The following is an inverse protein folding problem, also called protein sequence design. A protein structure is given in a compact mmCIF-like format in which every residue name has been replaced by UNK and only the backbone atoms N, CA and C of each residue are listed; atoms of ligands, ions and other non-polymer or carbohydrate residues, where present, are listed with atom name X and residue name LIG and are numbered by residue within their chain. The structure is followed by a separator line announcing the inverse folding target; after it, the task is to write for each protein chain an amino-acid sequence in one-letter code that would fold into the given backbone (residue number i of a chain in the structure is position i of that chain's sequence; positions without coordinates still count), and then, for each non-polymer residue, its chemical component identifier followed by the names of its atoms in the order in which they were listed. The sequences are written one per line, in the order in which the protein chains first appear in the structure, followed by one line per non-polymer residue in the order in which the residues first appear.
data_IF_853002944544
#
_entry.id   IF_853002944544
#
_cell.length_a   1.000
_cell.length_b   1.000
_cell.length_c   1.000
_cell.angle_alpha   90.00
_cell.angle_beta   90.00
_cell.angle_gamma   90.00
#
_symmetry.space_group_name_H-M   'P 1'
#
loop_
_entity.id
_entity.type
_entity.pdbx_description
1 polymer ?
#
# COMPACT_ATOMS: atom_id res chain seq x y z
N UNK A 1 -15.32 8.35 9.12
CA UNK A 1 -14.24 9.03 9.68
C UNK A 1 -13.56 9.89 8.87
N UNK A 2 -13.18 11.34 9.11
CA UNK A 2 -12.93 12.25 8.49
C UNK A 2 -11.79 12.07 7.53
N UNK A 3 -11.77 12.46 6.42
CA UNK A 3 -10.89 12.97 5.72
C UNK A 3 -9.52 13.15 5.84
N UNK A 4 -9.67 14.18 7.23
CA UNK A 4 -8.57 14.50 8.19
C UNK A 4 -7.71 13.84 8.70
N UNK A 5 -8.55 12.85 9.49
CA UNK A 5 -7.96 11.85 10.08
C UNK A 5 -7.18 10.69 9.30
N UNK A 6 -7.42 10.42 8.41
CA UNK A 6 -6.72 9.15 7.34
C UNK A 6 -5.86 9.92 6.57
N UNK A 7 -5.78 11.25 6.58
CA UNK A 7 -4.22 11.94 6.04
C UNK A 7 -3.39 11.80 7.07
N UNK A 8 -3.87 12.23 8.60
CA UNK A 8 -3.14 12.32 9.53
C UNK A 8 -2.44 10.95 9.84
N UNK A 9 -2.91 9.93 9.83
CA UNK A 9 -2.90 8.02 9.66
C UNK A 9 -1.75 7.94 8.96
N UNK A 10 -2.12 8.31 7.58
CA UNK A 10 -0.88 8.50 6.84
C UNK A 10 0.29 8.83 6.57
N UNK A 11 -0.06 10.08 7.00
CA UNK A 11 1.58 10.79 7.69
C UNK A 11 2.46 10.53 9.10
N UNK A 12 1.63 9.68 9.64
CA UNK A 12 2.02 9.25 10.94
C UNK A 12 2.77 7.80 10.41
N UNK A 13 2.41 7.35 9.45
CA UNK A 13 2.99 5.95 8.58
C UNK A 13 4.54 6.21 7.64
N UNK A 14 4.24 7.18 7.24
CA UNK A 14 5.01 7.87 6.85
C UNK A 14 6.39 8.33 7.19
N UNK A 15 6.42 8.88 8.53
CA UNK A 15 7.26 9.03 9.47
C UNK A 15 7.87 7.51 10.50
N UNK A 16 7.13 6.63 10.48
CA UNK A 16 7.77 5.46 10.78
C UNK A 16 9.20 5.19 10.40
N UNK A 17 9.52 5.78 9.05
CA UNK A 17 11.36 5.90 8.66
C UNK A 17 11.77 6.21 9.67
N UNK A 18 11.41 6.91 10.36
CA UNK A 18 12.12 8.14 11.07
C UNK A 18 12.88 7.04 11.85
N UNK A 19 12.03 6.47 13.01
CA UNK A 19 12.72 5.43 14.03
C UNK A 19 13.03 4.18 13.64
N UNK A 20 12.69 3.39 12.68
CA UNK A 20 12.84 2.99 11.86
C UNK A 20 14.33 2.86 11.29
N UNK A 21 14.80 3.71 10.50
CA UNK A 21 16.05 3.84 10.32
C UNK A 21 17.23 4.21 11.54
N UNK A 22 16.75 4.66 12.59
CA UNK A 22 17.27 5.32 14.48
C UNK A 22 17.65 3.72 14.75
N UNK A 23 16.90 3.12 14.91
CA UNK A 23 16.97 1.54 15.18
C UNK A 23 18.32 0.44 14.23
N UNK A 24 17.80 0.83 13.05
CA UNK A 24 18.94 0.01 12.06
C UNK A 24 20.17 0.21 12.05
N UNK A 25 20.28 2.00 12.90
CA UNK A 25 21.77 2.51 12.86
C UNK A 25 22.39 2.56 14.49
N UNK A 26 21.44 2.14 15.05
CA UNK A 26 22.26 2.48 16.38
C UNK A 26 21.97 1.34 17.33
N UNK A 27 21.34 0.51 17.02
CA UNK A 27 21.13 -0.94 17.65
C UNK A 27 21.75 -1.98 17.24
N UNK A 28 22.51 -3.06 17.82
CA UNK A 28 22.49 -4.21 17.61
C UNK A 28 21.38 -5.32 17.04
N UNK A 29 21.78 -6.06 16.47
CA UNK A 29 21.13 -6.74 15.20
C UNK A 29 21.11 -8.28 15.28
N UNK A 30 20.04 -8.97 15.46
CA UNK A 30 19.82 -10.40 15.85
C UNK A 30 19.44 -10.98 14.30
N UNK A 31 20.33 -11.96 14.09
CA UNK A 31 19.65 -12.67 12.79
C UNK A 31 18.00 -12.80 12.26
N UNK A 32 17.47 -13.51 13.47
CA UNK A 32 16.31 -13.70 13.04
C UNK A 32 14.80 -12.19 13.24
N UNK A 33 15.70 -11.34 14.48
CA UNK A 33 14.98 -10.21 13.91
C UNK A 33 15.28 -9.71 12.35
N UNK A 34 16.37 -9.29 11.85
CA UNK A 34 16.22 -9.19 10.65
C UNK A 34 15.63 -9.91 9.37
N UNK A 35 15.39 -11.31 9.55
CA UNK A 35 14.85 -12.31 8.80
C UNK A 35 12.97 -11.75 9.02
N UNK A 36 12.87 -11.47 10.12
CA UNK A 36 11.78 -11.61 10.74
C UNK A 36 11.36 -10.18 10.25
N UNK A 37 11.96 -8.68 10.30
CA UNK A 37 11.72 -7.78 9.28
C UNK A 37 11.52 -7.72 7.95
N UNK A 38 12.48 -8.73 7.08
CA UNK A 38 12.39 -9.03 5.81
C UNK A 38 11.05 -9.83 5.61
N UNK A 39 10.79 -10.36 5.84
CA UNK A 39 9.18 -11.13 5.71
C UNK A 39 8.17 -10.34 5.88
N UNK A 40 7.85 -9.56 7.10
CA UNK A 40 6.77 -9.00 7.25
C UNK A 40 6.63 -7.74 6.78
N UNK A 41 8.09 -6.88 6.07
CA UNK A 41 7.83 -5.80 5.13
C UNK A 41 7.69 -6.64 3.79
N UNK A 42 7.78 -7.69 3.56
CA UNK A 42 7.23 -8.59 1.70
C UNK A 42 5.87 -8.40 2.21
N UNK A 43 5.59 -8.95 3.38
CA UNK A 43 4.14 -9.19 3.55
C UNK A 43 3.09 -7.72 3.42
N UNK A 44 3.95 -6.53 4.34
CA UNK A 44 3.38 -5.28 3.72
C UNK A 44 2.89 -4.69 2.67
N UNK A 45 4.51 -4.51 2.00
CA UNK A 45 4.74 -3.43 1.08
C UNK A 45 4.69 -4.64 -0.09
N UNK A 46 5.07 -5.93 -0.59
CA UNK A 46 4.46 -6.60 -1.34
C UNK A 46 3.28 -7.09 -1.72
N UNK A 47 2.72 -8.12 -0.82
CA UNK A 47 1.43 -8.41 -0.84
C UNK A 47 0.43 -7.75 -0.54
N UNK A 48 0.41 -6.62 0.83
CA UNK A 48 -0.52 -5.47 1.30
C UNK A 48 -0.50 -4.21 0.50
N UNK A 49 0.47 -4.23 0.35
CA UNK A 49 -0.01 -2.60 -1.10
C UNK A 49 0.33 -2.95 -2.61
N UNK A 50 1.40 -4.17 -2.72
CA UNK A 50 1.39 -4.09 -4.42
C UNK A 50 0.51 -4.89 -4.96
N UNK A 51 0.60 -5.83 -4.33
CA UNK A 51 -0.44 -7.22 -5.39
C UNK A 51 -1.75 -6.96 -4.43
N UNK A 52 -2.29 -6.32 -3.41
CA UNK A 52 -3.40 -6.72 -2.81
C UNK A 52 -4.27 -5.08 -2.69
N UNK A 53 -3.50 -4.53 -2.48
CA UNK A 53 -4.83 -3.27 -2.51
C UNK A 53 -4.39 -2.52 -4.46
N UNK A 54 -3.29 -2.77 -4.60
CA UNK A 54 -3.36 -2.39 -6.15
C UNK A 54 -3.60 -2.85 -7.09
N UNK A 55 -2.91 -3.90 -7.16
CA UNK A 55 -3.56 -5.02 -8.58
C UNK A 55 -4.53 -5.62 -8.15
N UNK A 56 -4.70 -6.30 -7.00
CA UNK A 56 -6.16 -6.86 -6.76
C UNK A 56 -7.55 -5.91 -6.67
N UNK A 57 -7.56 -5.24 -5.44
CA UNK A 57 -8.60 -4.28 -5.10
C UNK A 57 -8.94 -3.25 -6.13
N UNK A 58 -7.89 -2.44 -6.70
CA UNK A 58 -7.94 -1.79 -7.41
C UNK A 58 -8.26 -2.06 -9.17
N UNK A 59 -7.38 -2.69 -9.75
CA UNK A 59 -7.38 -2.81 -11.09
C UNK A 59 -8.42 -4.48 -10.89
N UNK A 60 -9.01 -4.91 -10.50
CA UNK A 60 -8.96 -6.79 -10.49
C UNK A 60 -8.29 -7.60 -11.53
N UNK A 61 -7.04 -7.39 -11.56
CA UNK A 61 -6.28 -7.88 -12.13
C UNK A 61 -6.06 -9.49 -12.20
N UNK A 62 -6.44 -10.32 -11.38
CA UNK A 62 -6.67 -11.77 -11.09
C UNK A 62 -8.11 -11.70 -10.26
N UNK A 63 -7.95 -13.40 -9.88
CA UNK A 63 -9.60 -13.87 -8.89
C UNK A 63 -8.78 -14.65 -8.05
N UNK A 64 -9.48 -14.16 -6.68
CA UNK A 64 -9.06 -15.44 -5.47
C UNK A 64 -10.41 -15.38 -5.04
N UNK A 65 -10.61 -16.81 -4.27
CA UNK A 65 -11.64 -17.33 -3.08
C UNK A 65 -11.80 -16.14 -1.97
N UNK A 66 -13.53 -16.42 -1.56
CA UNK A 66 -13.54 -15.43 -0.55
C UNK A 66 -12.41 -15.50 0.59
N UNK A 67 -12.20 -16.23 1.07
CA UNK A 67 -11.13 -16.54 2.32
C UNK A 67 -10.14 -15.54 1.63
N UNK A 68 -9.45 -16.32 0.69
CA UNK A 68 -8.32 -15.34 0.35
C UNK A 68 -8.33 -14.14 -0.04
N UNK A 69 -9.69 -13.22 0.01
CA UNK A 69 -10.52 -12.13 -0.57
C UNK A 69 -9.98 -11.51 1.04
N UNK A 70 -10.69 -12.02 1.91
CA UNK A 70 -10.76 -11.32 3.21
C UNK A 70 -9.14 -11.06 4.02
N UNK A 71 -8.16 -12.48 3.28
CA UNK A 71 -6.58 -12.45 4.10
C UNK A 71 -6.10 -11.40 3.30
N UNK A 72 -6.55 -10.75 2.17
CA UNK A 72 -5.74 -9.86 1.46
C UNK A 72 -6.14 -8.94 1.96
N UNK A 73 -7.42 -8.51 2.11
CA UNK A 73 -7.55 -7.25 2.71
C UNK A 73 -7.23 -6.90 3.97
N UNK A 74 -6.97 -7.65 4.90
CA UNK A 74 -6.11 -7.37 6.06
C UNK A 74 -4.79 -6.95 5.87
N UNK A 75 -4.42 -7.56 4.64
CA UNK A 75 -2.95 -7.02 4.58
C UNK A 75 -2.44 -6.02 3.56
N UNK A 76 -4.08 -5.54 3.35
CA UNK A 76 -4.03 -4.14 2.64
C UNK A 76 -4.00 -3.16 3.88
N UNK A 77 -4.63 -3.48 4.55
CA UNK A 77 -5.45 -2.59 6.07
C UNK A 77 -3.66 -2.22 7.12
N UNK A 78 -2.74 -3.56 6.79
CA UNK A 78 -1.29 -3.30 7.67
C UNK A 78 -0.65 -2.80 7.04
N UNK A 79 -0.62 -2.72 5.37
CA UNK A 79 0.53 -2.52 4.30
C UNK A 79 0.07 -1.06 4.02
N UNK A 80 -0.97 -0.79 4.04
CA UNK A 80 -1.32 0.53 3.60
C UNK A 80 -2.33 1.63 4.22
N UNK A 81 -2.18 0.98 5.92
CA UNK A 81 -3.36 1.94 6.84
C UNK A 81 -4.67 2.44 5.80
N UNK A 82 -5.01 2.03 5.03
CA UNK A 82 -6.32 2.37 4.43
C UNK A 82 -7.40 0.90 4.49
N UNK A 83 -8.46 1.03 4.25
CA UNK A 83 -9.19 -0.23 3.50
C UNK A 83 -8.95 -0.20 2.19
N UNK A 84 -9.56 -0.98 2.03
CA UNK A 84 -9.79 -2.19 0.57
C UNK A 84 -10.25 -0.91 -0.52
N UNK A 85 -11.55 -0.46 0.30
CA UNK A 85 -12.30 0.58 -0.69
C UNK A 85 -11.50 2.09 -0.35
N UNK A 86 -11.29 2.47 0.75
CA UNK A 86 -10.41 4.07 0.48
C UNK A 86 -9.13 3.86 -0.52
N UNK A 87 -8.30 2.39 -0.89
CA UNK A 87 -7.34 2.84 -1.35
C UNK A 87 -8.05 2.41 -2.93
N UNK A 88 -8.44 1.57 -2.92
CA UNK A 88 -9.52 1.62 -4.57
C UNK A 88 -9.37 2.82 -4.91
N UNK A 89 -10.36 3.57 -4.12
CA UNK A 89 -11.32 4.60 -4.40
C UNK A 89 -9.89 5.94 -5.01
N UNK A 90 -8.94 6.01 -3.87
CA UNK A 90 -7.98 6.96 -4.61
C UNK A 90 -7.46 6.83 -5.65
N UNK A 91 -6.44 5.25 -5.93
CA UNK A 91 -5.76 4.75 -6.20
C UNK A 91 -6.72 5.21 -8.22
N UNK A 92 -8.16 4.33 -8.60
CA UNK A 92 -8.22 4.46 -9.35
C UNK A 92 -8.56 5.90 -9.54
N UNK A 93 -9.34 7.19 -8.75
CA UNK A 93 -9.24 8.39 -8.97
C UNK A 93 -8.05 9.27 -9.83
N UNK A 94 -6.82 8.75 -9.14
CA UNK A 94 -5.10 8.63 -9.89
C UNK A 94 -5.20 8.26 -11.69
N UNK A 95 -5.51 7.08 -11.31
CA UNK A 95 -5.65 6.43 -12.80
C UNK A 95 -6.29 7.29 -13.97
N UNK A 96 -7.37 7.82 -13.67
CA UNK A 96 -8.46 8.49 -14.66
C UNK A 96 -7.90 9.93 -14.93
N UNK A 97 -7.41 10.65 -14.07
CA UNK A 97 -7.26 11.84 -13.84
C UNK A 97 -5.76 12.26 -13.84
N UNK A 98 -4.86 11.08 -14.15
CA UNK A 98 -3.63 11.28 -13.78
C UNK A 98 -2.35 12.30 -14.35
N UNK A 99 -2.16 12.97 -13.72
CA UNK A 99 -1.46 14.38 -14.02
C UNK A 99 -1.79 15.56 -14.38
N UNK A 100 -3.32 14.99 -13.80
CA UNK A 100 -4.14 16.91 -14.32
C UNK A 100 -4.13 17.36 -13.04
N UNK A 101 -5.10 18.44 -12.79
CA UNK A 101 -5.22 19.41 -11.64
C UNK A 101 -6.19 18.59 -10.59
N UNK A 102 -7.27 17.28 -11.68
CA UNK A 102 -8.07 16.73 -10.81
C UNK A 102 -7.34 15.44 -10.08
N UNK A 103 -5.76 15.37 -10.43
CA UNK A 103 -4.92 13.84 -9.76
C UNK A 103 -5.06 13.76 -8.35
N UNK A 104 -5.91 13.18 -7.34
CA UNK A 104 -5.43 13.38 -5.96
C UNK A 104 -3.98 13.13 -5.12
N UNK A 105 -3.49 12.42 -6.55
CA UNK A 105 -2.06 12.45 -5.60
C UNK A 105 -0.88 13.01 -6.55
N UNK A 106 -0.96 13.76 -7.71
CA UNK A 106 -0.28 14.46 -8.57
C UNK A 106 1.36 15.20 -7.71
N UNK A 107 2.18 14.43 -8.36
CA UNK A 107 3.44 15.10 -7.93
C UNK A 107 3.92 16.26 -8.92
N UNK A 108 3.55 16.54 -9.71
CA UNK A 108 3.02 18.23 -10.58
C UNK A 108 2.31 19.15 -10.23
N UNK A 109 1.46 18.66 -9.74
CA UNK A 109 0.29 20.04 -9.06
C UNK A 109 0.21 19.79 -7.66
N UNK A 110 0.96 18.93 -6.48
CA UNK A 110 1.06 19.10 -5.12
C UNK A 110 2.13 19.31 -5.02
N UNK A 111 3.35 18.73 -6.00
CA UNK A 111 4.40 19.19 -5.71
C UNK A 111 5.55 18.62 -4.70
N UNK A 112 6.18 19.00 -4.05
CA UNK A 112 7.13 18.25 -2.65
C UNK A 112 5.93 17.90 -1.36
N UNK A 113 5.23 18.04 -1.21
CA UNK A 113 4.02 17.98 0.01
C UNK A 113 3.81 16.49 -0.91
N UNK A 114 3.65 15.87 -1.87
CA UNK A 114 3.16 14.55 -1.91
C UNK A 114 4.44 13.60 -1.57
N UNK A 115 5.89 13.95 -1.40
CA UNK A 115 6.68 13.28 -0.93
C UNK A 115 6.98 12.62 0.83
N UNK A 116 6.14 13.95 1.50
CA UNK A 116 6.07 14.33 2.90
C UNK A 116 5.16 14.08 4.00
N UNK A 117 3.58 14.13 2.86
CA UNK A 117 2.32 13.88 3.10
C UNK A 117 1.63 14.11 1.96
N UNK A 118 0.83 12.75 3.12
CA UNK A 118 0.10 11.76 1.45
C UNK A 118 -1.26 12.40 1.39
N UNK A 119 -1.83 13.34 0.59
CA UNK A 119 -2.19 14.04 0.23
C UNK A 119 -3.29 13.66 -0.87
N UNK A 120 -4.83 13.62 -0.27
CA UNK A 120 -5.37 13.09 -1.06
C UNK A 120 -6.53 14.59 -1.65
N UNK A 121 -6.90 14.88 -2.62
CA UNK A 121 -7.77 15.90 -2.95
C UNK A 121 -9.30 14.48 -2.91
N UNK A 122 -10.24 14.58 -2.41
CA UNK A 122 -11.71 13.70 -2.57
C UNK A 122 -12.13 15.06 -2.62
N UNK A 123 -12.75 15.78 -2.97
CA UNK A 123 -13.81 16.78 -3.18
C UNK A 123 -14.48 16.91 -4.40
N UNK A 124 -15.52 16.37 -4.95
CA UNK A 124 -16.46 16.21 -5.68
C UNK A 124 -16.08 14.91 -6.52
N UNK A 125 -15.19 13.76 -5.94
CA UNK A 125 -14.93 12.62 -6.03
C UNK A 125 -16.00 11.23 -6.26
N UNK A 126 -16.71 10.95 -7.51
CA UNK A 126 -18.01 10.07 -7.18
C UNK A 126 -17.03 8.89 -7.07
N UNK A 127 -17.70 8.10 -6.32
CA UNK A 127 -17.48 6.76 -6.07
C UNK A 127 -17.71 5.92 -7.28
N UNK A 128 -16.47 4.75 -7.57
CA UNK A 128 -16.61 3.98 -8.94
C UNK A 128 -17.22 2.78 -8.19
N UNK A 129 -17.92 1.99 -9.77
CA UNK A 129 -18.08 0.68 -9.01
C UNK A 129 -17.42 -0.26 -8.14
N UNK A 130 -16.44 -0.49 -8.72
CA UNK A 130 -15.66 -1.44 -7.77
C UNK A 130 -15.34 -0.75 -6.37
N UNK A 131 -15.63 0.35 -5.45
CA UNK A 131 -15.77 0.69 -4.39
C UNK A 131 -16.74 0.87 -4.05
N UNK A 132 -18.21 0.74 -4.50
CA UNK A 132 -19.70 0.18 -4.15
C UNK A 132 -19.39 -0.57 -4.01
N UNK A 133 -19.01 -1.74 -4.68
CA UNK A 133 -19.12 -3.17 -4.57
C UNK A 133 -18.45 -3.40 -3.14
N UNK A 134 -17.23 -2.96 -3.51
CA UNK A 134 -16.52 -3.68 -1.92
C UNK A 134 -17.59 -2.62 -0.68
N UNK A 135 -17.73 -1.61 -0.46
CA UNK A 135 -18.71 -1.61 0.29
C UNK A 135 -20.43 -1.88 0.57
N UNK A 136 -20.96 -2.65 -0.11
CA UNK A 136 -22.23 -3.41 0.22
C UNK A 136 -21.86 -4.53 0.82
N UNK A 137 -20.39 -4.78 1.43
CA UNK A 137 -20.35 -6.31 1.52
C UNK A 137 -19.60 -5.93 3.34
N UNK A 138 -20.69 -6.16 4.09
CA UNK A 138 -20.34 -6.10 5.77
C UNK A 138 -18.63 -6.15 6.03
N UNK A 139 -18.30 -7.30 5.78
CA UNK A 139 -16.67 -7.41 6.04
C UNK A 139 -15.61 -6.21 5.40
N UNK A 140 -15.88 -6.05 4.30
CA UNK A 140 -15.28 -4.37 3.68
C UNK A 140 -15.53 -3.21 4.74
N UNK A 141 -16.95 -3.20 5.10
CA UNK A 141 -17.81 -2.09 5.77
C UNK A 141 -17.11 -1.98 7.40
N UNK A 142 -16.36 -3.34 7.45
CA UNK A 142 -16.09 -3.24 9.01
C UNK A 142 -14.58 -2.84 8.82
N UNK A 143 -13.86 -3.40 8.53
CA UNK A 143 -12.69 -2.92 7.61
C UNK A 143 -12.35 -1.36 7.25
N UNK A 144 -13.13 -1.16 6.27
CA UNK A 144 -13.61 0.66 6.11
C UNK A 144 -13.50 1.25 8.39
N UNK A 145 -14.43 1.11 8.95
CA UNK A 145 -14.60 1.47 9.95
C UNK A 145 -13.88 1.05 11.13
N UNK A 146 -13.10 -0.16 11.02
CA UNK A 146 -11.95 -0.40 12.21
C UNK A 146 -11.05 -1.03 12.06
N UNK A 147 -10.15 -0.31 10.91
CA UNK A 147 -9.00 -0.19 10.30
C UNK A 147 -7.97 0.06 11.24
N UNK A 148 -8.42 1.24 12.01
CA UNK A 148 -7.20 1.79 12.76
C UNK A 148 -7.10 1.10 13.93
N UNK A 149 -8.40 0.59 14.54
CA UNK A 149 -8.10 -0.77 15.76
C UNK A 149 -7.40 -2.04 15.44
N UNK A 150 -7.60 -2.27 14.29
CA UNK A 150 -6.91 -3.43 13.65
C UNK A 150 -5.22 -3.21 13.35
N UNK A 151 -5.16 -1.88 13.49
CA UNK A 151 -3.45 -1.39 12.86
C UNK A 151 -3.27 -1.52 14.65
N UNK A 152 -3.31 -0.88 15.35
CA UNK A 152 -3.48 -0.48 16.99
C UNK A 152 -2.99 -1.76 17.91
N UNK A 153 -4.52 -2.73 17.39
CA UNK A 153 -4.30 -4.31 17.92
C UNK A 153 -2.97 -5.16 17.58
N UNK A 154 -2.18 -5.18 16.19
CA UNK A 154 -1.10 -5.60 15.77
C UNK A 154 0.36 -4.93 15.92
N UNK A 155 0.08 -3.47 15.78
CA UNK A 155 1.29 -2.34 17.43
C UNK A 155 1.33 -2.80 18.35
N UNK A 156 0.52 -3.34 19.26
CA UNK A 156 -0.03 -3.94 20.70
C UNK A 156 1.08 -4.96 20.81
N UNK A 157 0.15 -6.14 19.94
CA UNK A 157 0.92 -7.47 20.28
C UNK A 157 2.10 -7.52 19.90
N UNK A 158 2.84 -6.74 18.85
CA UNK A 158 4.07 -6.36 18.62
C UNK A 158 5.27 -6.24 19.67
N UNK A 159 4.53 -5.57 20.42
CA UNK A 159 4.88 -4.75 21.54
C UNK A 159 5.00 -5.31 22.83
N UNK A 160 3.94 -6.18 23.00
CA UNK A 160 4.05 -7.46 24.13
C UNK A 160 5.16 -8.49 23.88
N UNK A 161 5.43 -8.98 22.36
CA UNK A 161 6.66 -9.61 22.31
C UNK A 161 7.97 -8.81 22.49
N UNK A 162 8.23 -7.58 22.93
CA UNK A 162 9.45 -7.03 23.43
C UNK A 162 9.87 -5.94 22.73
N UNK A 163 10.29 -4.48 23.05
CA UNK A 163 10.84 -3.78 22.35
C UNK A 163 11.24 -3.84 20.63
N UNK A 164 12.60 -4.88 20.59
CA UNK A 164 12.92 -5.33 19.11
C UNK A 164 12.35 -5.85 18.25
N UNK A 165 11.09 -6.45 19.07
CA UNK A 165 10.49 -7.30 18.17
C UNK A 165 9.57 -6.52 17.64
N UNK A 166 8.61 -5.10 18.67
CA UNK A 166 7.96 -4.10 17.71
C UNK A 166 8.96 -3.51 16.61
N UNK A 167 10.09 -2.79 16.76
CA UNK A 167 10.68 -2.79 15.40
C UNK A 167 10.92 -3.76 14.33
N UNK A 168 11.18 -5.08 14.46
CA UNK A 168 11.19 -5.90 13.51
C UNK A 168 10.17 -6.43 13.14
N UNK A 169 8.90 -6.19 14.13
CA UNK A 169 7.62 -6.83 13.07
C UNK A 169 6.41 -5.72 12.43
N UNK A 170 6.77 -4.44 13.53
CA UNK A 170 5.85 -3.12 12.82
C UNK A 170 6.61 -1.81 12.54
N UNK A 171 7.68 -1.74 13.30
CA UNK A 171 8.30 -0.07 12.35
C UNK A 171 8.59 -0.10 11.24
N UNK A 172 9.64 -1.19 11.12
CA UNK A 172 10.28 -1.31 10.26
C UNK A 172 9.43 -1.93 8.35
N UNK A 173 8.26 -2.77 8.84
CA UNK A 173 7.85 -3.08 7.67
C UNK A 173 6.89 -2.24 7.00
N UNK A 174 6.64 -1.19 8.53
CA UNK A 174 5.25 -0.10 8.26
C UNK A 174 6.10 1.16 7.20
N UNK A 175 7.31 1.43 7.76
CA UNK A 175 8.14 1.99 7.03
C UNK A 175 8.40 1.50 5.73
N UNK A 176 8.88 0.82 5.50
CA UNK A 176 9.25 0.04 4.05
C UNK A 176 8.23 -0.10 2.84
N UNK A 177 7.10 0.29 3.63
CA UNK A 177 5.88 -0.23 2.91
C UNK A 177 5.34 1.00 2.56
N UNK A 178 5.18 2.24 3.48
CA UNK A 178 5.21 3.44 3.08
C UNK A 178 6.51 4.31 2.17
N UNK A 179 7.37 3.98 2.22
CA UNK A 179 8.45 4.34 1.70
C UNK A 179 8.17 3.45 0.11
N UNK A 180 7.52 2.27 0.47
CA UNK A 180 7.32 1.97 -1.69
C UNK A 180 5.74 2.38 -1.98
N UNK A 181 5.06 3.11 -1.11
CA UNK A 181 4.19 3.90 -1.74
C UNK A 181 4.31 5.29 -2.32
N UNK A 182 5.22 6.07 -1.68
CA UNK A 182 5.72 7.45 -1.57
C UNK A 182 6.89 6.76 -3.63
N UNK A 183 7.41 6.08 -3.46
CA UNK A 183 8.21 6.13 -4.51
C UNK A 183 6.89 5.65 -5.85
N UNK A 184 6.25 4.83 -5.93
CA UNK A 184 5.01 4.45 -6.85
C UNK A 184 4.41 5.47 -7.03
N UNK A 185 4.10 6.57 -6.25
CA UNK A 185 2.57 7.37 -6.36
C UNK A 185 3.69 8.74 -7.20
N UNK A 186 4.68 9.66 -6.59
CA UNK A 186 5.81 10.06 -6.89
C UNK A 186 6.83 9.82 -8.42
N UNK A 187 6.34 8.33 -9.01
CA UNK A 187 7.04 8.12 -10.67
C UNK A 187 6.78 8.76 -11.68
N UNK A 188 6.10 9.92 -11.50
CA UNK A 188 5.74 10.93 -12.26
C UNK A 188 6.54 11.74 -12.75
N UNK A 189 7.29 11.86 -13.93
CA UNK A 189 8.08 13.01 -14.06
C UNK A 189 8.06 13.38 -15.07
N UNK A 190 7.93 15.06 -14.85
CA UNK A 190 7.42 16.35 -15.63
C UNK A 190 5.91 16.08 -16.01
N UNK A 191 5.00 15.15 -15.23
CA UNK A 191 3.70 15.12 -15.36
C UNK A 191 3.21 13.33 -16.63
N UNK A 192 3.99 12.73 -16.60
CA UNK A 192 4.26 11.53 -17.39
C UNK A 192 4.66 9.97 -16.05
N UNK A 193 3.82 9.54 -16.04
CA UNK A 193 4.45 7.80 -15.31
C UNK A 193 5.66 7.70 -16.17
N UNK A 194 6.68 6.55 -15.02
CA UNK A 194 7.87 6.83 -15.49
C UNK A 194 8.09 5.17 -15.54
N UNK A 195 8.92 4.36 -16.09
CA UNK A 195 9.23 2.93 -15.87
C UNK A 195 10.60 3.00 -15.45
N UNK A 196 11.22 2.24 -14.00
CA UNK A 196 12.48 2.35 -13.66
C UNK A 196 12.69 1.21 -12.67
N UNK A 197 13.97 -0.08 -13.78
CA UNK A 197 14.41 -1.12 -12.54
C UNK A 197 14.59 -1.16 -11.37
N UNK A 198 15.65 -0.07 -10.85
CA UNK A 198 15.89 0.34 -10.00
C UNK A 198 14.25 0.63 -8.96
N UNK A 199 13.86 1.13 -9.24
CA UNK A 199 12.31 1.47 -8.40
C UNK A 199 11.62 -0.15 -8.74
N UNK A 200 11.51 -0.57 -9.78
CA UNK A 200 10.74 -2.17 -9.64
C UNK A 200 11.64 -3.09 -8.55
N UNK A 201 12.48 -3.01 -8.21
CA UNK A 201 13.31 -3.71 -6.95
C UNK A 201 13.17 -3.36 -5.68
N UNK A 202 13.44 -1.81 -5.69
CA UNK A 202 13.12 -1.23 -4.31
C UNK A 202 11.56 -1.31 -3.87
N UNK A 203 10.70 -1.29 -4.63
CA UNK A 203 9.15 -1.40 -4.52
C UNK A 203 8.41 -2.60 -4.45
N UNK A 204 9.09 -3.94 -5.19
CA UNK A 204 8.72 -5.38 -5.24
C UNK A 204 8.06 -5.56 -6.54
N UNK A 205 8.20 -4.47 -7.25
CA UNK A 205 7.30 -4.70 -8.64
C UNK A 205 6.72 -3.33 -9.06
N UNK A 206 6.49 -2.40 -8.27
CA UNK A 206 5.79 -1.25 -8.65
C UNK A 206 6.61 -0.15 -9.58
N UNK A 207 7.98 -0.49 -9.65
CA UNK A 207 8.81 0.24 -10.84
C UNK A 207 8.61 0.78 -11.91
N UNK A 208 7.96 -0.49 -12.74
CA UNK A 208 7.39 -0.31 -14.14
C UNK A 208 5.78 0.27 -14.40
N UNK A 209 6.08 1.53 -13.94
CA UNK A 209 4.90 2.55 -13.40
C UNK A 209 4.02 3.18 -14.67
N UNK A 210 5.03 3.23 -15.95
CA UNK A 210 4.30 3.70 -16.94
C UNK A 210 4.20 2.79 -17.73
N UNK A 211 4.40 1.87 -17.92
CA UNK A 211 3.53 0.35 -17.79
C UNK A 211 2.01 -0.17 -17.27
N UNK A 212 1.89 -0.40 -16.22
CA UNK A 212 1.24 -0.30 -15.60
C UNK A 212 0.34 0.73 -15.67
N UNK A 213 0.13 2.34 -15.80
CA UNK A 213 -0.12 2.94 -16.60
C UNK A 213 -1.42 2.53 -17.77
N UNK A 214 -0.39 1.90 -18.31
CA UNK A 214 -0.57 1.45 -19.88
C UNK A 214 -2.05 0.40 -19.77
N UNK A 215 -1.42 -0.71 -19.17
CA UNK A 215 -1.69 -2.18 -18.65
C UNK A 215 -2.06 -2.16 -17.45
N UNK A 216 -3.35 -1.76 -16.99
CA UNK A 216 -3.45 -1.69 -14.94
C UNK A 216 -3.99 -3.04 -15.08
N UNK A 217 -4.05 -3.85 -15.81
CA UNK A 217 -4.56 -5.58 -15.53
C UNK A 217 -3.65 -5.98 -15.50
N UNK A 218 -2.51 -6.01 -15.80
CA UNK A 218 -1.33 -7.01 -16.03
C UNK A 218 -0.29 -6.38 -15.27
N UNK A 219 0.23 -7.87 -14.48
CA UNK A 219 0.94 -8.05 -13.11
C UNK A 219 2.22 -8.81 -13.84
N UNK A 220 2.05 -9.41 -15.31
CA UNK A 220 3.01 -10.15 -15.57
C UNK A 220 4.88 -9.73 -15.54
N UNK A 221 4.57 -8.09 -15.93
CA UNK A 221 5.90 -7.75 -16.32
C UNK A 221 6.50 -7.28 -15.33
N UNK A 222 6.04 -7.15 -13.99
CA UNK A 222 6.89 -6.85 -12.32
C UNK A 222 7.02 -8.32 -11.54
N UNK A 223 8.65 -9.01 -11.53
CA UNK A 223 8.48 -10.28 -11.31
C UNK A 223 8.35 -10.68 -10.06
N UNK A 224 8.22 -9.55 -8.99
CA UNK A 224 7.65 -10.17 -7.48
C UNK A 224 6.59 -10.32 -7.49
N UNK A 225 5.59 -9.40 -7.79
CA UNK A 225 3.94 -9.15 -7.97
C UNK A 225 3.73 -10.77 -9.21
N UNK A 226 4.14 -10.65 -10.36
CA UNK A 226 3.90 -11.79 -11.14
C UNK A 226 3.81 -13.41 -9.95
N UNK A 227 5.43 -14.10 -9.64
CA UNK A 227 5.50 -14.52 -8.63
C UNK A 227 4.47 -14.84 -7.33
N UNK A 228 4.08 -13.73 -6.48
CA UNK A 228 3.14 -13.60 -5.86
C UNK A 228 1.77 -14.03 -6.21
N UNK A 229 1.10 -13.00 -6.91
CA UNK A 229 -0.27 -13.40 -7.79
C UNK A 229 -0.09 -14.54 -8.52
N UNK A 230 1.20 -15.55 -8.58
CA UNK A 230 1.22 -16.71 -9.34
C UNK A 230 0.25 -18.11 -8.07
N UNK A 231 1.02 -17.58 -7.00
CA UNK A 231 0.80 -18.65 -5.71
C UNK A 231 -0.73 -17.99 -5.23
N UNK A 232 -1.49 -16.81 -5.11
CA UNK A 232 -2.31 -16.83 -4.39
C UNK A 232 -3.57 -16.80 -5.48
N UNK A 233 -3.63 -16.37 -6.81
CA UNK A 233 -4.61 -16.67 -7.34
C UNK A 233 -5.41 -17.56 -7.65
N UNK A 234 -6.11 -18.06 -7.84
CA UNK A 234 -7.17 -19.11 -8.39
C UNK A 234 -7.18 -19.80 -9.48
N UNK A 235 -6.57 -21.01 -10.00
CA UNK A 235 -6.90 -21.62 -10.71
C UNK A 235 -8.06 -21.07 -12.00
N UNK A 236 -7.42 -20.98 -13.31
CA UNK A 236 -8.81 -20.81 -14.07
C UNK A 236 -9.88 -21.43 -13.75
N UNK A 237 -10.59 -21.43 -13.76
CA UNK A 237 -12.27 -22.27 -13.83
C UNK A 237 -12.64 -21.63 -15.07
#
# INVERSE_FOLDING_TARGET
MTLKFNQALMTLGQFMMIPALWFLFTHEHNLYGLISATIVSYLFGGIGFAVSAHRYFTHRAFKVSPMKEKILSVFTVLGTWLSPAEWAFTHWHHHKHSDTEQDVHSSKHIGFRNWFFYFHRTDGVEPTHTVARLLTQKWHQFLYAYKHVIILAYATLTLLLGYEWFFYLFIIPTAYSFFSQIITVNNHVNGEPKDSWLQNILTLGEGYHAYHHKYPKDYEKGFFIKAAVDIIKDAKQ
#
